data_IF_189185427241
#
_entry.id   IF_189185427241
#
_cell.length_a   1.000
_cell.length_b   1.000
_cell.length_c   1.000
_cell.angle_alpha   90.00
_cell.angle_beta   90.00
_cell.angle_gamma   90.00
#
_symmetry.space_group_name_H-M   'P 1'
#
loop_
_entity.id
_entity.type
_entity.pdbx_description
1 polymer ?
#
# COMPACT_ATOMS: atom_id res chain seq x y z
N UNK A 1 -1.38 8.09 25.45
CA UNK A 1 -0.83 9.47 24.97
C UNK A 1 -1.07 9.33 23.08
N UNK A 2 -2.05 10.43 22.94
CA UNK A 2 -2.50 9.88 21.24
C UNK A 2 -1.55 10.57 20.36
N UNK A 3 -0.95 9.59 19.73
CA UNK A 3 -0.03 10.42 18.26
C UNK A 3 0.00 11.17 17.44
N UNK A 4 0.78 11.33 17.23
CA UNK A 4 0.32 12.64 16.00
C UNK A 4 0.67 12.23 14.64
N UNK A 5 -0.49 12.48 13.83
CA UNK A 5 -0.63 12.26 12.55
C UNK A 5 0.28 13.79 11.84
N UNK A 6 0.99 13.49 11.04
CA UNK A 6 2.16 14.76 10.41
C UNK A 6 1.66 14.32 8.48
N UNK A 7 0.91 14.85 8.37
CA UNK A 7 0.82 15.16 7.17
C UNK A 7 1.97 15.83 6.09
N UNK A 8 2.73 15.19 5.15
CA UNK A 8 4.14 15.65 4.38
C UNK A 8 3.83 15.50 3.18
N UNK A 9 3.66 17.02 2.23
CA UNK A 9 4.08 16.57 0.55
C UNK A 9 5.77 16.72 0.69
N UNK A 10 5.97 15.84 0.37
CA UNK A 10 7.58 16.15 -0.37
C UNK A 10 7.77 15.44 -1.89
N UNK A 11 9.22 16.11 -2.23
CA UNK A 11 8.87 15.30 -3.73
C UNK A 11 9.37 13.81 -4.00
N UNK A 12 8.68 13.43 -5.21
CA UNK A 12 8.34 12.03 -5.22
C UNK A 12 9.28 11.24 -5.59
N UNK A 13 10.48 11.63 -4.95
CA UNK A 13 11.38 11.24 -4.74
C UNK A 13 12.26 9.83 -3.34
N UNK A 14 12.61 8.83 -4.02
CA UNK A 14 12.81 7.40 -2.62
C UNK A 14 13.54 8.05 -1.67
N UNK A 15 14.92 8.79 -2.01
CA UNK A 15 15.88 10.18 -1.25
C UNK A 15 15.21 10.95 -0.42
N UNK A 16 13.96 11.58 -0.93
CA UNK A 16 13.30 12.76 -0.08
C UNK A 16 12.63 11.62 1.15
N UNK A 17 11.95 10.89 1.07
CA UNK A 17 11.17 9.19 1.87
C UNK A 17 12.21 9.58 2.51
N UNK A 18 13.37 8.96 2.12
CA UNK A 18 14.05 8.40 3.26
C UNK A 18 15.03 9.47 4.16
N UNK A 19 15.51 10.84 4.05
CA UNK A 19 15.80 11.78 4.72
C UNK A 19 14.31 12.32 5.73
N UNK A 20 13.30 12.22 5.29
CA UNK A 20 12.00 12.36 6.29
C UNK A 20 11.64 11.32 7.21
N UNK A 21 12.07 10.22 6.70
CA UNK A 21 12.36 8.91 8.00
C UNK A 21 13.04 9.15 8.89
N UNK A 22 14.37 9.58 8.51
CA UNK A 22 15.85 9.52 9.34
C UNK A 22 15.72 10.88 10.10
N UNK A 23 14.64 12.06 9.42
CA UNK A 23 14.41 13.33 10.46
C UNK A 23 13.46 13.15 11.82
N UNK A 24 12.52 12.06 11.08
CA UNK A 24 11.01 12.24 11.98
C UNK A 24 11.31 11.53 12.84
N UNK A 25 11.37 10.40 12.41
CA UNK A 25 11.85 9.09 13.23
C UNK A 25 10.21 8.38 13.53
N UNK A 26 9.09 8.31 12.37
CA UNK A 26 8.30 7.45 12.47
C UNK A 26 8.16 6.23 13.38
N UNK A 27 6.98 5.74 13.62
CA UNK A 27 6.53 4.92 13.99
C UNK A 27 5.85 3.45 13.20
N UNK A 28 5.31 4.70 12.25
CA UNK A 28 4.23 4.16 11.01
C UNK A 28 4.60 5.67 10.12
N UNK A 29 4.72 4.76 8.43
CA UNK A 29 5.28 6.18 7.47
C UNK A 29 4.29 5.24 6.35
N UNK A 30 3.34 5.84 5.80
CA UNK A 30 1.76 6.13 4.92
C UNK A 30 2.20 6.58 3.66
N UNK A 31 2.93 6.04 2.32
CA UNK A 31 3.28 5.96 1.02
C UNK A 31 2.08 6.18 0.33
N UNK A 32 1.63 6.94 0.25
CA UNK A 32 0.44 7.33 -0.89
C UNK A 32 0.47 7.88 -2.25
N UNK A 33 0.72 7.24 -3.38
CA UNK A 33 1.01 5.96 -3.70
C UNK A 33 2.74 5.66 -4.53
N UNK A 34 2.98 4.42 -4.12
CA UNK A 34 4.35 3.65 -4.65
C UNK A 34 4.15 4.04 -6.15
N UNK A 35 2.74 4.52 -6.95
CA UNK A 35 3.15 4.61 -8.43
C UNK A 35 3.93 5.94 -9.03
N UNK A 36 3.66 7.21 -7.59
CA UNK A 36 4.28 8.06 -8.30
C UNK A 36 5.91 8.47 -7.68
N UNK A 37 6.27 7.44 -6.83
CA UNK A 37 7.85 7.48 -6.19
C UNK A 37 8.74 6.74 -7.15
N UNK A 38 9.72 8.16 -7.52
CA UNK A 38 10.81 7.84 -8.87
C UNK A 38 11.98 7.35 -8.01
N UNK A 39 13.06 6.75 -8.58
CA UNK A 39 14.68 6.48 -8.24
C UNK A 39 15.21 6.89 -9.23
N UNK A 40 16.70 7.10 -9.16
CA UNK A 40 17.34 7.28 -10.01
C UNK A 40 17.80 5.68 -10.79
N UNK A 41 18.15 6.02 -12.05
CA UNK A 41 18.50 5.34 -12.95
C UNK A 41 17.41 3.80 -12.77
N UNK A 42 16.30 3.66 -13.22
CA UNK A 42 16.02 2.51 -13.74
C UNK A 42 15.80 2.10 -15.00
N UNK A 43 15.26 0.92 -15.16
CA UNK A 43 15.07 -0.04 -16.54
C UNK A 43 13.62 -0.35 -16.85
N UNK A 44 12.84 0.39 -17.02
CA UNK A 44 11.14 0.52 -17.27
C UNK A 44 10.81 0.21 -15.87
N UNK A 45 9.32 0.39 -16.05
CA UNK A 45 8.58 0.83 -15.01
C UNK A 45 8.40 -0.71 -13.52
N UNK A 46 8.82 -1.99 -14.35
CA UNK A 46 8.63 -2.89 -13.14
C UNK A 46 9.65 -3.02 -12.00
N UNK A 47 10.69 -2.36 -12.91
CA UNK A 47 12.18 -2.37 -12.40
C UNK A 47 12.29 -1.42 -11.39
N UNK A 48 11.87 0.02 -11.58
CA UNK A 48 10.92 1.14 -10.75
C UNK A 48 10.30 0.83 -9.76
N UNK A 49 9.28 -0.45 -9.82
CA UNK A 49 8.38 -0.28 -8.28
C UNK A 49 9.33 -1.77 -7.56
N UNK A 50 10.49 -2.18 -8.35
CA UNK A 50 11.20 -3.24 -7.23
C UNK A 50 12.31 -2.33 -6.66
N UNK A 51 12.64 -1.58 -6.86
CA UNK A 51 13.35 -0.52 -6.06
C UNK A 51 13.16 0.26 -5.08
N UNK A 52 11.66 0.79 -5.57
CA UNK A 52 10.44 1.47 -4.46
C UNK A 52 10.05 0.54 -3.55
N UNK A 53 9.74 -0.29 -3.67
CA UNK A 53 9.16 -1.64 -2.87
C UNK A 53 10.46 -2.20 -2.00
N UNK A 54 11.47 -1.98 -2.53
CA UNK A 54 12.68 -2.80 -1.76
C UNK A 54 13.66 -1.85 -0.82
N UNK A 55 13.37 -0.36 -1.30
CA UNK A 55 13.76 1.00 -0.31
C UNK A 55 12.74 0.95 0.93
N UNK A 56 11.58 0.72 0.68
CA UNK A 56 10.37 0.76 1.82
C UNK A 56 10.64 -0.28 2.68
N UNK A 57 11.12 -1.65 2.23
CA UNK A 57 10.98 -2.37 3.10
C UNK A 57 12.86 -2.41 3.84
N UNK A 58 13.34 -2.02 3.03
CA UNK A 58 14.76 -1.81 4.14
C UNK A 58 14.50 -0.12 5.34
N UNK A 59 14.14 0.35 4.07
CA UNK A 59 13.70 1.88 5.69
C UNK A 59 12.84 0.93 7.03
N UNK A 60 12.02 0.04 7.21
CA UNK A 60 10.67 -0.74 7.55
C UNK A 60 11.96 -1.40 8.56
N UNK A 61 12.71 -2.25 8.08
CA UNK A 61 13.98 -2.84 8.49
C UNK A 61 14.92 -2.15 9.80
N UNK A 62 15.23 -1.46 8.96
CA UNK A 62 15.93 -0.09 9.17
C UNK A 62 16.10 0.50 10.53
N UNK A 63 14.88 1.35 10.52
CA UNK A 63 14.01 2.00 11.21
C UNK A 63 13.02 1.65 12.66
N UNK A 64 13.10 0.00 12.25
CA UNK A 64 11.79 -0.45 12.90
C UNK A 64 10.77 -0.20 12.70
N UNK A 65 10.48 0.40 11.92
CA UNK A 65 8.87 1.00 11.79
C UNK A 65 7.77 0.32 10.90
N UNK A 66 6.97 0.34 11.20
CA UNK A 66 5.56 -0.07 9.93
C UNK A 66 5.48 0.88 9.05
N UNK A 67 5.48 0.24 7.65
CA UNK A 67 5.26 1.09 6.55
C UNK A 67 3.90 0.54 5.55
N UNK A 68 3.11 1.65 5.71
CA UNK A 68 2.00 0.82 4.84
C UNK A 68 2.20 1.47 2.92
N UNK A 69 2.34 0.91 2.22
CA UNK A 69 2.37 1.41 1.22
C UNK A 69 1.29 0.96 0.09
N UNK A 70 0.62 2.31 -0.20
CA UNK A 70 -0.78 2.13 -1.39
C UNK A 70 0.18 1.59 -2.68
N UNK A 71 -0.60 1.02 -2.99
CA UNK A 71 -0.45 0.48 -4.52
C UNK A 71 -1.40 0.24 -5.57
N UNK A 72 -1.76 0.81 -6.69
CA UNK A 72 -3.24 0.49 -7.58
C UNK A 72 -2.94 -0.99 -8.30
N UNK A 73 -3.87 -1.34 -8.61
CA UNK A 73 -4.72 -2.19 -8.94
C UNK A 73 -4.75 -2.04 -10.56
N UNK A 74 -4.25 -3.30 -11.47
CA UNK A 74 -4.53 -2.80 -12.61
C UNK A 74 -5.98 -2.70 -12.97
N UNK A 75 -6.03 -1.67 -14.24
CA UNK A 75 -7.45 -1.27 -14.69
C UNK A 75 -8.35 -2.32 -15.47
N UNK A 76 -7.33 -3.17 -16.26
CA UNK A 76 -7.79 -5.11 -17.08
C UNK A 76 -8.36 -5.39 -15.83
N UNK A 77 -7.43 -5.97 -14.68
CA UNK A 77 -7.75 -7.00 -14.12
C UNK A 77 -9.26 -6.26 -13.48
N UNK A 78 -9.45 -4.90 -12.71
CA UNK A 78 -10.21 -4.20 -11.48
C UNK A 78 -11.65 -4.09 -13.00
N UNK A 79 -11.80 -4.46 -14.25
CA UNK A 79 -12.78 -4.67 -14.86
C UNK A 79 -13.55 -6.05 -14.97
N UNK A 80 -13.24 -7.03 -14.91
CA UNK A 80 -13.07 -8.51 -14.51
C UNK A 80 -13.96 -9.04 -13.28
N UNK A 81 -13.85 -7.79 -12.50
CA UNK A 81 -14.53 -8.55 -10.84
C UNK A 81 -13.67 -9.55 -10.49
N UNK A 82 -12.70 -9.75 -11.00
CA UNK A 82 -11.67 -11.07 -10.36
C UNK A 82 -10.28 -9.96 -9.18
N UNK A 83 -10.58 -9.40 -8.72
CA UNK A 83 -9.04 -8.91 -7.85
C UNK A 83 -8.60 -9.78 -7.05
N UNK A 84 -7.26 -10.21 -7.38
CA UNK A 84 -6.14 -11.05 -6.91
C UNK A 84 -5.06 -10.65 -6.94
N UNK A 85 -4.09 -11.04 -5.54
CA UNK A 85 -2.24 -11.10 -6.02
C UNK A 85 -2.10 -10.45 -7.50
N UNK A 86 -2.59 -11.45 -8.67
CA UNK A 86 -1.76 -10.98 -10.01
C UNK A 86 -2.01 -9.80 -10.39
N UNK A 87 -3.18 -9.20 -9.82
CA UNK A 87 -4.29 -8.04 -10.40
C UNK A 87 -3.13 -6.33 -9.96
N UNK A 88 -2.10 -6.69 -9.01
CA UNK A 88 -1.09 -5.99 -9.01
C UNK A 88 0.36 -5.76 -9.72
N UNK A 89 -0.42 -4.13 -10.57
CA UNK A 89 0.22 -3.73 -11.27
C UNK A 89 1.79 -3.99 -10.91
N UNK A 90 2.54 -4.58 -11.80
CA UNK A 90 4.00 -4.39 -11.94
C UNK A 90 4.81 -5.82 -11.40
N UNK A 91 4.52 -6.09 -10.36
CA UNK A 91 5.65 -7.55 -10.31
C UNK A 91 4.70 -8.80 -9.29
N UNK A 92 5.17 -9.77 -9.23
CA UNK A 92 5.09 -10.99 -8.54
C UNK A 92 5.76 -10.79 -7.03
N UNK A 93 7.38 -9.88 -7.25
CA UNK A 93 8.38 -9.34 -6.46
C UNK A 93 7.73 -8.32 -5.29
N UNK A 94 6.50 -7.36 -5.90
CA UNK A 94 5.63 -6.46 -4.92
C UNK A 94 4.83 -7.72 -3.43
N UNK A 95 4.66 -8.15 -4.36
CA UNK A 95 4.02 -9.42 -3.49
C UNK A 95 4.81 -10.21 -2.55
N UNK A 96 5.82 -10.45 -2.94
CA UNK A 96 6.89 -11.15 -2.60
C UNK A 96 7.40 -10.53 -0.97
N UNK A 97 7.85 -9.10 -1.23
CA UNK A 97 8.78 -8.48 -0.49
C UNK A 97 7.73 -7.91 0.48
N UNK A 98 6.72 -7.74 0.34
CA UNK A 98 5.34 -7.77 1.09
C UNK A 98 5.01 -8.56 2.57
N UNK A 99 5.07 -7.87 3.61
CA UNK A 99 5.01 -9.07 5.17
C UNK A 99 3.32 -9.26 4.59
N UNK A 100 2.51 -8.68 4.67
CA UNK A 100 1.04 -8.30 4.39
C UNK A 100 0.34 -7.72 3.37
N UNK A 101 0.16 -8.11 2.68
CA UNK A 101 -1.08 -7.85 1.89
C UNK A 101 -2.70 -7.74 1.84
N UNK A 102 -3.06 -6.35 1.68
CA UNK A 102 -3.84 -6.22 2.50
C UNK A 102 -5.16 -5.55 1.05
N UNK A 103 -6.35 -6.27 0.63
CA UNK A 103 -6.98 -5.58 -0.70
C UNK A 103 -8.07 -4.84 -0.23
N UNK A 104 -8.48 -3.88 -1.34
CA UNK A 104 -10.06 -3.46 -0.78
C UNK A 104 -10.83 -2.87 -2.36
N UNK A 105 -11.93 -4.53 -2.46
CA UNK A 105 -12.36 -4.80 -3.75
C UNK A 105 -13.95 -4.10 -3.46
N UNK A 106 -14.06 -3.83 -4.81
CA UNK A 106 -16.04 -3.43 -4.95
C UNK A 106 -15.94 -2.35 -5.58
N UNK A 107 -17.45 -2.10 -6.46
CA UNK A 107 -17.48 -0.95 -7.40
C UNK A 107 -17.63 -0.10 -7.23
N UNK A 108 -17.04 1.27 -7.90
CA UNK A 108 -17.07 2.56 -7.26
C UNK A 108 -18.10 3.30 -6.87
N UNK A 109 -19.83 2.69 -7.52
CA UNK A 109 -20.86 3.52 -6.85
C UNK A 109 -21.55 2.30 -6.05
N UNK A 110 -21.09 1.50 -5.15
CA UNK A 110 -21.51 -0.08 -4.50
C UNK A 110 -20.71 0.90 -3.16
N UNK A 111 -21.80 0.86 -2.43
CA UNK A 111 -21.06 0.91 -1.07
C UNK A 111 -21.00 -0.08 -0.40
N UNK A 112 -21.06 -1.81 -0.32
CA UNK A 112 -20.54 -2.43 -0.28
C UNK A 112 -19.16 -2.98 -0.84
N UNK A 113 -18.22 -3.40 -0.03
CA UNK A 113 -16.43 -3.44 0.30
C UNK A 113 -16.61 -4.49 0.50
N UNK A 114 -15.37 -5.01 0.03
CA UNK A 114 -14.44 -6.55 0.75
C UNK A 114 -13.28 -6.49 0.73
N UNK A 115 -12.66 -6.04 2.12
CA UNK A 115 -11.47 -5.67 3.04
C UNK A 115 -11.03 -7.44 3.06
N UNK A 116 -10.13 -7.56 2.64
CA UNK A 116 -9.27 -9.54 2.22
C UNK A 116 -8.00 -9.47 2.84
N UNK A 117 -7.22 -10.35 3.41
CA UNK A 117 -5.99 -10.47 3.41
C UNK A 117 -5.22 -11.58 2.51
N UNK A 118 -4.74 -11.15 1.15
CA UNK A 118 -4.36 -12.24 0.31
C UNK A 118 -3.38 -12.34 0.56
N UNK A 119 -2.59 -12.04 1.52
CA UNK A 119 -0.85 -12.65 2.03
C UNK A 119 -0.90 -11.50 3.48
N UNK A 120 -0.28 -12.73 3.96
CA UNK A 120 -0.26 -12.88 5.59
C UNK A 120 1.15 -13.92 5.57
N UNK A 121 2.50 -13.58 6.56
CA UNK A 121 3.25 -13.99 7.04
C UNK A 121 3.04 -14.74 8.13
N UNK A 122 2.85 -13.99 9.05
CA UNK A 122 2.60 -14.49 10.66
C UNK A 122 1.18 -14.55 10.77
N UNK A 123 0.12 -14.53 10.44
CA UNK A 123 -1.28 -14.58 10.60
C UNK A 123 -2.06 -15.34 9.58
N UNK A 124 -3.36 -16.12 9.78
CA UNK A 124 -4.37 -16.55 8.92
C UNK A 124 -4.69 -15.52 7.99
N UNK A 125 -5.36 -15.98 6.89
CA UNK A 125 -6.10 -14.56 5.75
C UNK A 125 -7.27 -14.49 6.34
N UNK A 126 -7.84 -13.60 6.43
CA UNK A 126 -9.04 -12.63 6.64
C UNK A 126 -9.79 -12.13 5.50
N UNK A 127 -11.17 -12.25 5.36
CA UNK A 127 -11.71 -11.35 4.34
C UNK A 127 -13.05 -10.82 5.15
N UNK A 128 -13.35 -9.52 4.97
CA UNK A 128 -14.78 -8.94 5.73
C UNK A 128 -15.50 -8.11 5.05
N UNK A 129 -16.68 -8.34 5.13
CA UNK A 129 -17.26 -7.48 3.99
C UNK A 129 -17.71 -5.99 4.95
N UNK A 130 -17.67 -5.30 4.62
CA UNK A 130 -17.94 -3.47 5.14
C UNK A 130 -19.63 -3.04 3.83
N UNK A 131 -19.75 -1.90 4.36
CA UNK A 131 -20.43 -0.51 3.94
C UNK A 131 -19.24 0.61 4.14
N UNK A 132 -18.95 1.15 2.66
CA UNK A 132 -18.58 2.59 2.67
C UNK A 132 -19.80 3.48 2.56
N UNK A 133 -19.51 4.16 3.45
CA UNK A 133 -20.33 5.40 3.88
C UNK A 133 -19.46 6.77 3.00
N UNK A 134 -19.88 7.28 1.95
CA UNK A 134 -19.51 8.18 1.11
C UNK A 134 -19.19 9.70 1.57
N UNK A 135 -20.05 10.04 2.30
CA UNK A 135 -20.52 11.25 2.72
C UNK A 135 -19.37 11.41 4.51
N UNK A 136 -19.28 10.69 4.83
CA UNK A 136 -18.39 10.22 6.77
C UNK A 136 -17.14 9.43 6.11
N UNK A 137 -16.63 8.95 4.80
CA UNK A 137 -15.64 8.26 4.44
C UNK A 137 -15.07 7.17 5.74
N UNK A 138 -16.25 6.78 5.82
CA UNK A 138 -15.91 5.52 7.10
C UNK A 138 -16.58 4.30 6.36
N UNK A 139 -15.89 3.03 6.92
CA UNK A 139 -16.54 1.61 6.95
C UNK A 139 -17.19 1.35 7.87
N UNK A 140 -18.23 0.71 7.59
CA UNK A 140 -18.99 -0.40 8.84
C UNK A 140 -19.17 -1.62 8.68
N UNK A 141 -18.88 -2.26 9.40
CA UNK A 141 -18.63 -3.83 8.90
C UNK A 141 -19.94 -4.20 9.09
N UNK A 142 -20.42 -5.17 7.95
CA UNK A 142 -21.52 -5.74 7.73
C UNK A 142 -21.57 -7.06 8.42
N UNK A 143 -22.26 -7.36 9.41
CA UNK A 143 -22.90 -8.72 10.40
C UNK A 143 -23.20 -9.40 10.04
#
# INVERSE_FOLDING_TARGET
MLGHIKLMTVAPEIEAIRKVVALHEPNILVVDTTDEVHVDRFDGEIQRQNMVIGALKEMAQKHNIIVFAVHHVNKVSAAGNTISLHSLKGSTNIVQKADKVLMVKGKRDERARIICSEKSRDEGRFEMTCAFDFETMTFKELL
#
